data_IF_963029978278
#
_entry.id   IF_963029978278
#
_cell.length_a   1.000
_cell.length_b   1.000
_cell.length_c   1.000
_cell.angle_alpha   90.00
_cell.angle_beta   90.00
_cell.angle_gamma   90.00
#
_symmetry.space_group_name_H-M   'P 1'
#
loop_
_entity.id
_entity.type
_entity.pdbx_description
1 polymer ?
#
# COMPACT_ATOMS: atom_id res chain seq x y z
N UNK A 1 -19.21 -7.64 52.57
CA UNK A 1 -19.18 -6.14 51.51
C UNK A 1 -18.31 -6.21 50.33
N UNK A 2 -18.47 -6.92 49.58
CA UNK A 2 -17.17 -6.88 48.10
C UNK A 2 -18.19 -5.66 47.65
N UNK A 3 -17.57 -4.60 46.93
CA UNK A 3 -18.26 -3.84 45.83
C UNK A 3 -18.08 -4.31 44.59
N UNK A 4 -18.61 -4.29 44.02
CA UNK A 4 -19.01 -4.59 42.52
C UNK A 4 -17.87 -3.47 41.46
N UNK A 5 -16.57 -3.62 41.23
CA UNK A 5 -16.03 -3.00 40.06
C UNK A 5 -16.64 -2.97 38.67
N UNK A 6 -16.87 -1.63 38.05
CA UNK A 6 -17.99 -1.79 37.03
C UNK A 6 -16.91 -2.17 35.56
N UNK A 7 -17.55 -2.43 34.66
CA UNK A 7 -16.68 -3.58 33.38
C UNK A 7 -16.61 -2.06 32.21
N UNK A 8 -16.52 -1.24 32.60
CA UNK A 8 -16.68 0.18 31.42
C UNK A 8 -14.91 0.27 31.45
N UNK A 9 -14.09 -0.11 31.90
CA UNK A 9 -12.87 0.12 31.36
C UNK A 9 -12.25 -0.56 30.28
N UNK A 10 -12.78 -1.11 29.83
CA UNK A 10 -12.66 -2.10 28.72
C UNK A 10 -13.20 -1.72 27.33
N UNK A 11 -13.77 -1.29 26.82
CA UNK A 11 -14.10 -0.28 26.25
C UNK A 11 -13.51 0.21 25.38
N UNK A 12 -12.76 1.47 25.83
CA UNK A 12 -11.94 1.97 25.13
C UNK A 12 -10.04 2.17 24.54
N UNK A 13 -9.99 0.64 24.51
CA UNK A 13 -8.73 0.32 23.63
C UNK A 13 -9.07 -0.13 21.81
N UNK A 14 -10.16 0.03 21.53
CA UNK A 14 -10.62 -0.79 20.33
C UNK A 14 -10.75 0.09 19.28
N UNK A 15 -10.81 1.58 19.82
CA UNK A 15 -11.22 2.97 18.45
C UNK A 15 -9.71 3.30 17.96
N UNK A 16 -8.59 3.09 18.23
CA UNK A 16 -6.89 3.45 17.96
C UNK A 16 -6.78 2.73 17.02
N UNK A 17 -6.72 1.48 16.70
CA UNK A 17 -5.94 0.82 15.16
C UNK A 17 -6.13 1.61 14.11
N UNK A 18 -7.31 2.22 13.89
CA UNK A 18 -7.38 2.81 12.29
C UNK A 18 -6.76 4.45 12.00
N UNK A 19 -6.27 5.32 13.12
CA UNK A 19 -5.80 6.29 12.89
C UNK A 19 -3.98 6.09 12.93
N UNK A 20 -3.30 4.75 13.13
CA UNK A 20 -1.93 4.55 13.32
C UNK A 20 -1.46 3.74 12.16
N UNK A 21 -2.33 3.17 10.96
CA UNK A 21 -1.94 2.86 10.21
C UNK A 21 -1.34 4.47 8.88
N UNK A 22 -1.84 5.57 9.71
CA UNK A 22 -1.40 6.59 8.22
C UNK A 22 -0.41 7.28 9.04
N UNK A 23 0.27 7.00 10.12
CA UNK A 23 1.55 7.40 11.31
C UNK A 23 2.65 6.67 10.50
N UNK A 24 2.81 5.32 11.05
CA UNK A 24 3.72 4.62 10.00
C UNK A 24 4.23 4.98 8.67
N UNK A 25 3.54 4.97 7.76
CA UNK A 25 4.06 5.67 6.02
C UNK A 25 4.90 6.66 6.73
N UNK A 26 4.88 7.64 7.43
CA UNK A 26 5.63 8.86 7.82
C UNK A 26 7.17 8.43 8.28
N UNK A 27 7.16 6.89 9.10
CA UNK A 27 8.61 6.44 10.01
C UNK A 27 9.15 5.88 8.96
N UNK A 28 10.07 6.53 8.33
CA UNK A 28 11.22 5.59 8.19
C UNK A 28 12.16 4.86 8.41
N UNK A 29 12.36 3.84 8.50
CA UNK A 29 13.46 2.76 9.63
C UNK A 29 14.65 2.39 8.72
N UNK A 30 15.76 1.58 9.50
CA UNK A 30 16.70 0.92 8.73
C UNK A 30 16.85 1.99 7.77
N UNK A 31 17.45 3.47 8.24
CA UNK A 31 17.95 4.24 7.53
C UNK A 31 19.53 4.26 7.51
N UNK A 32 20.12 3.92 6.76
CA UNK A 32 21.69 3.65 7.53
C UNK A 32 22.63 4.85 6.67
N UNK A 33 23.94 5.26 6.90
CA UNK A 33 24.76 6.08 6.36
C UNK A 33 26.23 5.81 7.12
N UNK A 34 26.87 6.19 6.10
CA UNK A 34 28.04 5.59 6.05
C UNK A 34 28.72 6.48 5.73
N UNK A 35 29.99 7.67 6.66
CA UNK A 35 30.78 8.58 6.29
C UNK A 35 32.32 8.38 6.73
N UNK A 36 32.93 9.15 5.98
CA UNK A 36 34.44 8.83 6.32
C UNK A 36 34.63 9.72 7.49
N UNK A 37 35.68 8.87 8.14
CA UNK A 37 35.80 9.60 10.15
C UNK A 37 37.07 11.29 9.10
N UNK A 38 36.45 11.72 9.66
CA UNK A 38 37.79 13.41 9.83
C UNK A 38 38.19 13.87 11.24
N UNK A 39 38.04 12.62 12.36
CA UNK A 39 38.26 13.09 13.61
C UNK A 39 37.30 14.20 13.88
N UNK A 40 36.30 14.75 13.28
CA UNK A 40 35.07 15.45 14.56
C UNK A 40 33.92 14.44 14.57
N UNK A 41 33.72 13.88 15.40
CA UNK A 41 32.45 13.14 16.03
C UNK A 41 31.28 14.20 16.04
N UNK A 42 31.68 15.48 16.34
CA UNK A 42 30.34 16.05 16.54
C UNK A 42 29.74 16.40 14.68
N UNK A 43 30.78 17.23 14.17
CA UNK A 43 30.66 17.46 12.55
C UNK A 43 29.93 15.91 12.02
N UNK A 44 30.70 14.94 11.96
CA UNK A 44 29.71 13.79 11.05
C UNK A 44 28.50 13.46 11.59
N UNK A 45 28.05 12.99 13.24
CA UNK A 45 27.15 13.21 13.89
C UNK A 45 25.97 14.14 12.75
N UNK A 46 26.05 15.51 12.47
CA UNK A 46 25.10 16.27 11.96
C UNK A 46 25.31 15.91 10.35
N UNK A 47 26.30 15.83 9.94
CA UNK A 47 26.31 15.40 8.71
C UNK A 47 25.35 14.03 8.06
N UNK A 48 25.57 13.37 9.43
CA UNK A 48 25.30 11.76 8.99
C UNK A 48 23.69 11.88 9.39
N UNK A 49 23.43 12.73 10.30
CA UNK A 49 21.36 13.52 10.33
C UNK A 49 21.24 14.01 9.10
N UNK A 50 21.91 15.04 8.58
CA UNK A 50 21.42 15.78 7.41
C UNK A 50 21.25 14.33 6.33
N UNK A 51 22.12 14.09 6.24
CA UNK A 51 22.33 12.86 5.04
C UNK A 51 20.95 11.99 5.18
N UNK A 52 20.67 11.54 6.20
CA UNK A 52 19.72 10.75 6.95
C UNK A 52 18.65 10.91 6.83
N UNK A 53 18.11 12.25 6.98
CA UNK A 53 16.89 13.48 6.89
C UNK A 53 16.50 13.28 5.15
N UNK A 54 17.63 13.58 4.37
CA UNK A 54 17.19 13.13 3.11
C UNK A 54 17.07 12.33 2.52
N UNK A 55 18.16 11.20 2.80
CA UNK A 55 17.65 9.86 2.52
C UNK A 55 16.27 9.24 2.62
N UNK A 56 16.30 9.53 3.91
CA UNK A 56 14.73 8.67 4.67
C UNK A 56 13.58 9.94 3.76
N UNK A 57 13.52 11.32 3.51
CA UNK A 57 12.58 11.81 2.39
C UNK A 57 12.40 11.33 1.32
N UNK A 58 13.48 10.78 0.62
CA UNK A 58 13.63 10.39 -0.61
C UNK A 58 13.12 8.86 -0.77
N UNK A 59 13.06 8.02 0.32
CA UNK A 59 12.23 6.88 0.40
C UNK A 59 10.71 7.10 0.68
N UNK A 60 10.58 8.41 1.39
CA UNK A 60 9.12 7.98 2.14
C UNK A 60 8.70 9.29 0.45
N UNK A 61 9.04 9.58 -0.13
CA UNK A 61 8.46 10.60 -1.53
C UNK A 61 8.63 9.30 -2.47
N UNK A 62 9.31 8.27 -2.56
CA UNK A 62 9.52 7.17 -3.52
C UNK A 62 8.28 6.55 -3.03
N UNK A 63 7.62 6.21 -1.79
CA UNK A 63 6.57 5.40 -1.10
C UNK A 63 5.32 6.12 -1.41
N UNK A 64 5.52 7.28 -1.72
CA UNK A 64 3.85 7.82 -1.69
C UNK A 64 3.65 8.76 -2.58
N UNK A 65 4.47 9.16 -3.68
CA UNK A 65 4.50 9.71 -4.83
C UNK A 65 3.83 8.45 -6.37
N UNK A 66 3.31 9.05 -6.97
CA UNK A 66 3.02 8.64 -8.23
C UNK A 66 4.33 8.69 -9.10
N UNK A 67 4.84 7.66 -9.98
CA UNK A 67 6.37 7.81 -10.89
C UNK A 67 6.68 8.86 -11.22
N UNK A 68 5.09 9.55 -11.92
CA UNK A 68 5.54 11.05 -12.49
C UNK A 68 5.71 12.12 -11.77
N UNK A 69 5.08 12.40 -10.30
CA UNK A 69 5.42 12.85 -9.71
C UNK A 69 6.41 12.79 -8.61
N UNK A 70 6.86 11.48 -8.49
CA UNK A 70 8.75 11.58 -7.98
C UNK A 70 9.62 12.03 -8.90
N UNK A 71 8.89 11.61 -10.55
CA UNK A 71 10.00 12.89 -11.08
C UNK A 71 9.85 14.32 -10.93
N UNK A 72 8.87 14.61 -11.05
CA UNK A 72 8.61 15.94 -11.20
C UNK A 72 9.36 16.55 -9.39
N UNK A 73 9.24 16.04 -8.21
CA UNK A 73 10.08 15.89 -7.10
C UNK A 73 11.69 15.99 -7.01
N UNK A 74 11.94 14.97 -7.47
CA UNK A 74 13.43 15.04 -7.84
C UNK A 74 14.34 15.84 -8.48
N UNK A 75 13.30 16.72 -9.36
CA UNK A 75 13.55 18.18 -10.25
C UNK A 75 14.14 19.22 -8.44
N UNK A 76 13.41 18.82 -7.54
CA UNK A 76 13.16 19.78 -6.52
C UNK A 76 14.85 19.93 -5.79
N UNK A 77 15.69 20.73 -6.32
CA UNK A 77 16.89 20.44 -5.44
C UNK A 77 17.46 21.57 -3.90
N UNK A 78 16.28 22.38 -4.02
CA UNK A 78 16.15 23.64 -3.08
C UNK A 78 15.56 23.09 -1.53
N UNK A 79 15.77 22.41 -1.06
CA UNK A 79 14.78 22.11 0.28
C UNK A 79 15.72 21.64 1.38
N UNK A 80 15.31 21.57 2.40
CA UNK A 80 16.07 21.45 3.91
C UNK A 80 15.11 20.50 4.55
N UNK A 81 15.75 19.18 4.48
CA UNK A 81 15.00 18.44 4.93
C UNK A 81 14.23 18.23 6.50
N UNK A 82 15.77 18.67 7.21
CA UNK A 82 15.12 18.70 8.54
C UNK A 82 13.82 19.05 9.26
N UNK A 83 13.58 20.79 8.24
CA UNK A 83 12.26 21.07 8.10
C UNK A 83 10.39 19.98 8.09
N UNK A 84 11.16 19.31 7.42
CA UNK A 84 10.01 18.17 7.53
C UNK A 84 10.32 16.93 8.90
N UNK A 85 11.57 16.98 9.54
CA UNK A 85 11.21 16.15 10.70
C UNK A 85 10.38 16.29 11.93
N UNK A 86 9.99 15.61 12.43
CA UNK A 86 9.18 15.76 13.47
C UNK A 86 9.62 15.52 14.86
N UNK A 87 10.58 13.95 14.48
CA UNK A 87 11.78 13.60 15.56
C UNK A 87 12.08 12.39 15.19
N UNK A 88 13.41 11.81 15.19
CA UNK A 88 14.05 10.82 15.15
C UNK A 88 14.74 10.23 16.13
N UNK A 89 15.39 9.42 15.95
CA UNK A 89 16.04 8.24 16.47
C UNK A 89 17.31 7.43 16.15
N UNK A 90 18.24 7.86 16.88
CA UNK A 90 19.78 6.71 16.52
C UNK A 90 19.57 5.57 17.03
N UNK A 91 19.39 5.01 16.06
CA UNK A 91 19.52 2.97 16.52
C UNK A 91 20.71 2.64 16.93
N UNK A 92 21.77 2.66 16.15
CA UNK A 92 22.75 2.23 16.21
C UNK A 92 23.92 3.32 15.81
N UNK A 93 25.35 3.30 16.49
CA UNK A 93 26.18 4.14 15.69
C UNK A 93 27.22 3.25 16.16
N UNK A 94 28.52 3.45 15.18
CA UNK A 94 29.77 3.30 15.92
C UNK A 94 30.60 3.78 14.29
N UNK A 95 31.66 3.96 14.97
CA UNK A 95 33.16 4.90 14.96
C UNK A 95 34.13 3.82 14.68
N UNK A 96 35.05 4.07 14.39
CA UNK A 96 36.26 3.71 13.88
C UNK A 96 37.15 5.29 13.08
N UNK A 97 38.11 4.33 13.22
CA UNK A 97 39.45 5.25 12.57
C UNK A 97 39.47 5.80 11.10
N UNK A 98 38.20 4.93 10.40
CA UNK A 98 38.70 5.45 9.31
C UNK A 98 37.32 5.89 8.91
N UNK A 99 36.29 5.21 9.09
CA UNK A 99 34.77 5.57 9.16
C UNK A 99 33.69 5.24 10.33
N UNK A 100 32.76 5.91 9.81
CA UNK A 100 31.64 6.53 10.66
C UNK A 100 30.52 5.81 10.42
N UNK A 101 29.87 4.80 10.93
CA UNK A 101 27.96 4.30 10.00
C UNK A 101 27.17 4.76 11.60
N UNK A 102 25.96 4.92 10.82
CA UNK A 102 24.51 5.34 11.98
C UNK A 102 23.65 4.53 11.31
N UNK A 103 22.44 4.03 11.87
CA UNK A 103 21.34 3.58 11.92
C UNK A 103 20.41 4.90 12.38
N UNK A 104 19.67 5.41 11.15
CA UNK A 104 18.38 6.11 11.73
C UNK A 104 16.91 6.13 11.90
N UNK A 105 16.33 6.08 12.81
CA UNK A 105 14.66 5.91 12.20
C UNK A 105 14.38 7.57 12.38
N UNK A 106 13.35 7.68 11.35
CA UNK A 106 12.81 9.20 11.17
C UNK A 106 11.62 8.93 11.08
N UNK A 107 11.03 9.79 11.74
CA UNK A 107 9.41 10.19 11.90
C UNK A 107 9.60 11.77 11.04
N UNK A 108 8.70 11.82 9.94
CA UNK A 108 8.15 12.82 9.61
C UNK A 108 6.64 13.76 9.54
N UNK A 109 6.54 15.16 9.83
CA UNK A 109 5.73 15.74 10.34
C UNK A 109 4.17 15.14 9.08
N UNK A 110 2.98 14.64 8.82
CA UNK A 110 2.64 14.20 7.95
C UNK A 110 2.18 15.75 7.30
N UNK A 111 1.67 16.86 8.43
CA UNK A 111 0.98 18.26 7.71
C UNK A 111 2.40 19.05 6.83
N UNK A 112 3.74 19.42 7.40
CA UNK A 112 4.76 19.83 6.72
C UNK A 112 5.41 19.25 5.49
N UNK A 113 4.83 17.61 5.37
CA UNK A 113 5.08 16.80 4.10
C UNK A 113 3.97 17.35 3.45
N UNK A 114 2.69 17.02 3.14
CA UNK A 114 1.76 17.62 2.71
C UNK A 114 1.99 19.24 2.14
N UNK A 115 2.24 19.83 3.31
CA UNK A 115 2.34 21.64 2.70
C UNK A 115 3.34 21.66 1.49
N UNK A 116 4.83 20.98 1.91
CA UNK A 116 6.01 21.18 0.90
C UNK A 116 5.68 20.53 -0.39
N UNK A 117 4.73 19.46 -0.66
CA UNK A 117 4.15 18.67 -1.86
C UNK A 117 3.20 19.66 -2.58
N UNK A 118 2.25 20.19 -1.86
CA UNK A 118 1.31 21.38 -2.24
C UNK A 118 1.96 22.40 -2.91
N UNK A 119 3.20 23.16 -1.76
CA UNK A 119 3.45 24.73 -2.41
C UNK A 119 4.33 23.99 -3.86
N UNK A 120 5.17 22.61 -3.76
CA UNK A 120 5.62 22.33 -5.13
C UNK A 120 4.68 21.98 -6.24
N UNK A 121 3.18 22.19 -6.15
CA UNK A 121 2.10 21.83 -7.32
C UNK A 121 2.38 20.18 -7.17
N UNK A 122 2.65 19.43 -6.16
CA UNK A 122 2.60 17.69 -6.05
C UNK A 122 1.46 17.28 -4.99
N UNK A 123 0.49 16.71 -6.27
CA UNK A 123 -0.34 16.12 -4.81
C UNK A 123 -0.56 15.33 -4.34
N UNK A 124 -0.91 14.88 -3.21
CA UNK A 124 -0.57 14.18 -2.45
C UNK A 124 -1.67 13.36 -2.36
N UNK A 125 -1.82 12.02 -2.62
CA UNK A 125 -3.20 11.12 -2.27
C UNK A 125 -2.81 9.71 -1.80
N UNK A 126 -2.23 10.28 -0.45
CA UNK A 126 -2.14 9.22 0.74
C UNK A 126 -3.06 7.83 0.52
N UNK A 127 -2.95 6.67 0.41
CA UNK A 127 -4.38 5.57 0.35
C UNK A 127 -3.59 4.11 0.44
N UNK A 128 -3.42 3.71 1.49
CA UNK A 128 -3.12 2.39 2.39
C UNK A 128 -4.22 1.63 1.88
N UNK A 129 -3.80 0.28 1.03
CA UNK A 129 -4.68 -0.73 0.77
C UNK A 129 -5.32 -1.56 1.39
N UNK A 130 -6.08 -1.90 1.57
CA UNK A 130 -6.68 -2.93 2.20
C UNK A 130 -5.19 -4.28 1.93
N UNK A 131 -5.16 -5.23 2.35
CA UNK A 131 -4.15 -6.23 2.54
C UNK A 131 -4.61 -7.36 1.62
N UNK A 132 -4.03 -7.43 0.63
CA UNK A 132 -3.99 -8.54 -0.83
C UNK A 132 -3.30 -9.92 -0.37
N UNK A 133 -3.92 -10.98 -0.61
CA UNK A 133 -3.11 -12.04 -0.84
C UNK A 133 -2.02 -12.53 -1.45
N UNK A 134 -1.11 -12.91 -1.54
CA UNK A 134 -0.18 -13.01 -2.72
C UNK A 134 -0.13 -14.95 -3.17
N UNK A 135 -0.13 -14.98 -4.51
CA UNK A 135 0.04 -16.20 -4.46
C UNK A 135 1.11 -16.22 -5.78
N UNK A 136 2.27 -16.56 -4.75
CA UNK A 136 3.74 -16.50 -5.95
C UNK A 136 3.80 -17.65 -6.90
N UNK A 137 3.56 -17.72 -7.77
CA UNK A 137 3.69 -19.24 -9.04
C UNK A 137 4.86 -18.92 -9.40
N UNK A 138 5.85 -19.99 -9.16
CA UNK A 138 7.41 -20.30 -9.89
C UNK A 138 6.75 -21.39 -10.78
N UNK A 139 7.24 -20.96 -12.13
CA UNK A 139 7.58 -22.68 -12.89
C UNK A 139 9.02 -22.48 -13.28
N UNK A 140 9.83 -23.36 -12.99
CA UNK A 140 11.02 -23.24 -13.78
C UNK A 140 11.32 -24.83 -14.72
N UNK A 141 11.19 -24.78 -15.72
CA UNK A 141 11.10 -25.93 -16.75
C UNK A 141 9.50 -26.73 -16.42
N UNK A 142 9.60 -27.60 -16.00
CA UNK A 142 8.50 -28.75 -15.79
C UNK A 142 7.88 -28.54 -14.49
N UNK A 143 8.43 -27.84 -13.69
CA UNK A 143 8.42 -27.93 -12.34
C UNK A 143 7.35 -26.87 -12.13
N UNK A 144 6.36 -26.60 -10.87
CA UNK A 144 5.40 -25.66 -11.04
C UNK A 144 5.69 -25.58 -9.51
N UNK A 145 6.19 -24.35 -8.79
CA UNK A 145 6.19 -24.27 -7.27
C UNK A 145 5.10 -23.12 -6.66
N UNK A 146 4.60 -23.19 -5.59
CA UNK A 146 3.78 -22.44 -5.03
C UNK A 146 3.80 -22.47 -3.32
N UNK A 147 3.97 -23.37 -2.94
CA UNK A 147 4.07 -23.30 -1.47
C UNK A 147 5.07 -24.11 -0.92
N UNK A 148 6.25 -24.66 -1.67
CA UNK A 148 7.38 -25.52 -1.89
C UNK A 148 8.12 -24.70 -0.92
N UNK A 149 9.38 -25.50 -0.57
CA UNK A 149 10.12 -24.79 0.30
C UNK A 149 11.39 -24.22 -0.79
N UNK A 150 11.35 -24.97 -1.97
CA UNK A 150 11.86 -24.74 -3.30
C UNK A 150 11.74 -23.56 -3.36
N UNK A 151 10.55 -22.75 -3.78
CA UNK A 151 10.14 -21.47 -4.53
C UNK A 151 10.77 -20.16 -4.12
N UNK A 152 12.27 -20.33 -4.51
CA UNK A 152 12.96 -18.67 -4.51
C UNK A 152 11.72 -17.71 -4.65
N UNK A 153 10.92 -17.70 -6.07
CA UNK A 153 10.29 -16.52 -6.06
C UNK A 153 9.43 -15.95 -5.33
N UNK A 154 8.50 -16.54 -4.66
CA UNK A 154 8.31 -16.06 -2.81
C UNK A 154 9.21 -15.72 -2.10
N UNK A 155 10.20 -16.25 -1.99
CA UNK A 155 11.49 -15.76 -0.99
C UNK A 155 11.86 -14.26 -1.28
N UNK A 156 12.30 -14.55 -2.56
CA UNK A 156 12.37 -13.04 -2.99
C UNK A 156 11.56 -11.49 -3.15
N UNK A 157 10.32 -12.29 -3.62
CA UNK A 157 9.23 -11.32 -3.30
C UNK A 157 8.82 -10.90 -2.22
N UNK A 158 8.92 -11.75 -0.62
CA UNK A 158 8.96 -11.08 0.61
C UNK A 158 9.97 -10.51 1.06
N UNK A 159 11.49 -10.76 0.57
CA UNK A 159 12.31 -9.95 1.18
C UNK A 159 12.58 -8.63 0.40
N UNK A 160 12.03 -8.01 -0.94
CA UNK A 160 12.10 -7.37 -1.71
C UNK A 160 10.71 -6.19 -1.11
N UNK A 161 9.48 -6.93 -0.36
CA UNK A 161 8.55 -6.30 0.21
C UNK A 161 8.44 -5.14 1.17
N UNK A 162 8.64 -4.12 0.93
CA UNK A 162 9.03 -2.78 2.02
C UNK A 162 6.59 -3.04 2.60
N UNK A 163 7.27 -2.99 4.12
CA UNK A 163 5.82 -3.26 4.77
C UNK A 163 5.28 -1.46 4.69
N UNK A 164 6.05 -0.91 4.77
CA UNK A 164 5.70 0.83 5.09
C UNK A 164 5.06 0.95 2.97
N UNK A 165 4.72 0.43 2.74
CA UNK A 165 5.00 0.75 1.23
C UNK A 165 2.80 0.96 1.32
N UNK A 166 2.17 1.89 0.72
CA UNK A 166 0.84 2.39 0.76
C UNK A 166 0.17 0.50 0.08
N UNK A 167 0.61 -0.14 -1.05
CA UNK A 167 -0.12 -1.76 -1.33
C UNK A 167 0.09 -2.78 0.08
N UNK A 168 -0.43 -2.86 0.51
CA UNK A 168 -0.41 -3.93 1.55
C UNK A 168 -0.58 -5.30 1.16
N UNK A 169 0.58 -6.19 1.14
CA UNK A 169 1.12 -7.75 1.07
C UNK A 169 1.07 -8.40 2.17
N UNK A 170 -0.10 -9.35 1.74
CA UNK A 170 0.09 -10.58 2.83
C UNK A 170 0.67 -12.23 2.09
N UNK A 171 2.11 -12.40 2.88
CA UNK A 171 2.80 -13.71 2.12
C UNK A 171 2.41 -14.87 3.20
N UNK A 172 0.79 -15.61 2.91
CA UNK A 172 1.42 -17.23 3.26
C UNK A 172 2.51 -17.83 3.89
N UNK A 173 2.74 -18.39 4.89
CA UNK A 173 3.94 -19.09 4.92
C UNK A 173 3.50 -20.31 4.18
N UNK A 174 5.23 -20.55 3.39
CA UNK A 174 5.13 -22.02 3.19
C UNK A 174 5.17 -22.95 3.64
N UNK A 175 4.05 -23.96 4.00
CA UNK A 175 3.57 -25.16 4.56
C UNK A 175 2.41 -26.14 3.93
N UNK A 176 2.73 -27.34 4.19
CA UNK A 176 2.08 -28.29 3.53
C UNK A 176 0.69 -28.38 4.10
N UNK A 177 0.52 -27.39 5.10
CA UNK A 177 -1.02 -26.70 5.34
C UNK A 177 -1.84 -26.39 3.97
N UNK A 178 -0.77 -25.34 3.25
CA UNK A 178 -1.44 -24.37 2.67
C UNK A 178 -1.02 -25.67 1.24
N UNK A 179 -0.30 -26.01 1.05
CA UNK A 179 -0.06 -26.92 -0.57
C UNK A 179 -1.50 -27.99 -0.29
N UNK A 180 -1.70 -28.65 0.60
CA UNK A 180 -2.99 -29.14 1.22
C UNK A 180 -4.22 -28.16 0.13
N UNK A 181 -4.35 -27.30 0.98
CA UNK A 181 -5.45 -26.19 0.85
C UNK A 181 -5.56 -26.08 -1.04
N UNK A 182 -4.69 -25.57 -1.53
CA UNK A 182 -4.80 -25.09 -2.83
C UNK A 182 -3.42 -25.57 -3.21
N UNK A 183 -3.05 -25.61 -4.44
CA UNK A 183 -2.47 -26.10 -5.56
C UNK A 183 -1.70 -24.93 -6.52
N UNK A 184 -0.72 -25.45 -6.98
CA UNK A 184 -0.44 -23.96 -8.08
C UNK A 184 -1.04 -24.57 -9.46
N UNK A 185 -1.80 -25.52 -10.00
CA UNK A 185 -2.61 -25.44 -10.96
C UNK A 185 -3.87 -25.23 -10.78
N UNK A 186 -4.15 -25.30 -9.73
CA UNK A 186 -5.59 -24.79 -9.42
C UNK A 186 -5.01 -22.93 -9.60
N UNK A 187 -4.52 -22.62 -9.52
CA UNK A 187 -4.20 -20.90 -9.07
C UNK A 187 -4.37 -20.41 -10.43
N UNK A 188 -3.29 -21.29 -11.21
CA UNK A 188 -3.06 -20.97 -12.94
C UNK A 188 -4.36 -21.52 -13.81
N UNK A 189 -5.28 -22.33 -13.52
CA UNK A 189 -6.73 -22.97 -13.87
C UNK A 189 -7.52 -21.78 -13.20
N UNK A 190 -6.87 -20.81 -12.64
CA UNK A 190 -7.74 -19.70 -12.19
C UNK A 190 -9.15 -20.05 -11.37
N UNK A 191 -9.05 -21.52 -10.80
CA UNK A 191 -10.38 -22.00 -9.83
C UNK A 191 -10.75 -21.55 -8.87
N UNK A 192 -11.88 -20.46 -8.73
CA UNK A 192 -12.62 -19.62 -8.25
C UNK A 192 -13.26 -19.79 -6.50
N UNK A 193 -13.49 -21.18 -7.12
CA UNK A 193 -14.14 -21.62 -5.73
C UNK A 193 -12.89 -21.96 -4.85
N UNK A 194 -11.84 -22.50 -5.43
CA UNK A 194 -9.96 -22.77 -4.54
C UNK A 194 -9.79 -21.74 -4.17
N UNK A 195 -9.46 -20.20 -4.68
CA UNK A 195 -9.09 -19.63 -4.37
C UNK A 195 -9.78 -18.40 -3.65
N UNK A 196 -11.55 -18.67 -3.21
CA UNK A 196 -11.97 -17.92 -2.65
C UNK A 196 -12.34 -18.67 -1.12
N UNK A 197 -12.36 -19.77 -1.40
CA UNK A 197 -11.70 -20.87 0.11
C UNK A 197 -10.41 -20.70 0.93
N UNK A 198 -9.38 -20.70 0.11
CA UNK A 198 -7.97 -20.09 0.26
C UNK A 198 -7.84 -18.95 1.04
N UNK A 199 -8.96 -17.78 0.15
CA UNK A 199 -8.75 -16.21 1.31
C UNK A 199 -9.43 -16.42 2.17
N UNK A 200 -11.00 -17.23 2.36
CA UNK A 200 -11.83 -16.52 3.48
C UNK A 200 -10.56 -17.98 4.68
N UNK A 201 -9.70 -18.55 4.62
CA UNK A 201 -8.94 -19.38 5.75
C UNK A 201 -7.73 -18.24 5.88
N UNK A 202 -7.91 -17.35 5.58
CA UNK A 202 -6.79 -15.98 6.28
C UNK A 202 -7.59 -14.69 6.26
N UNK A 203 -8.96 -14.75 6.25
CA UNK A 203 -9.76 -13.36 6.53
C UNK A 203 -9.56 -12.54 5.29
N UNK A 204 -9.24 -13.01 4.05
CA UNK A 204 -8.79 -11.70 3.01
C UNK A 204 -10.06 -11.97 2.09
N UNK A 205 -10.09 -10.79 1.29
CA UNK A 205 -10.90 -11.13 0.26
C UNK A 205 -10.53 -10.85 -1.52
N UNK A 206 -9.07 -10.27 -1.13
CA UNK A 206 -8.57 -10.28 -2.72
C UNK A 206 -7.35 -10.87 -2.31
N UNK A 207 -6.66 -11.26 -3.68
CA UNK A 207 -5.29 -11.56 -3.60
C UNK A 207 -4.62 -11.17 -5.44
N UNK A 208 -3.51 -10.95 -5.39
CA UNK A 208 -2.40 -11.06 -6.65
C UNK A 208 -1.84 -12.15 -6.64
N UNK A 209 -2.50 -12.78 -7.88
CA UNK A 209 -1.40 -13.85 -8.21
C UNK A 209 -0.42 -13.23 -9.48
N UNK A 210 1.18 -13.79 -8.74
CA UNK A 210 2.12 -13.36 -9.29
C UNK A 210 3.13 -14.46 -10.47
N UNK A 211 2.96 -14.57 -11.33
CA UNK A 211 3.53 -15.55 -11.78
C UNK A 211 4.64 -15.37 -12.22
N UNK A 212 5.65 -16.32 -12.40
CA UNK A 212 6.76 -16.06 -12.87
C UNK A 212 6.93 -17.52 -13.72
N UNK A 213 7.97 -17.04 -14.87
CA UNK A 213 8.10 -18.59 -15.62
C UNK A 213 9.63 -18.29 -16.88
N UNK A 214 10.47 -19.36 -15.97
CA UNK A 214 11.56 -19.51 -15.89
C UNK A 214 11.65 -20.48 -17.69
N UNK A 215 12.23 -20.11 -18.74
CA UNK A 215 12.11 -21.00 -19.60
C UNK A 215 13.48 -20.77 -20.47
N UNK A 216 14.24 -22.16 -20.57
CA UNK A 216 15.61 -22.08 -21.18
C UNK A 216 15.93 -21.95 -22.43
N UNK A 217 16.11 -20.81 -23.34
CA UNK A 217 16.38 -20.53 -24.55
C UNK A 217 17.84 -21.62 -25.36
N UNK A 218 17.75 -22.34 -25.90
CA UNK A 218 18.59 -23.44 -26.64
C UNK A 218 19.64 -22.37 -27.15
N UNK A 219 19.27 -21.63 -28.09
CA UNK A 219 19.69 -20.80 -29.49
C UNK A 219 20.57 -19.51 -28.80
N UNK A 220 20.00 -18.82 -27.70
CA UNK A 220 20.67 -17.73 -27.11
C UNK A 220 21.29 -18.52 -26.23
N UNK A 221 21.41 -19.16 -25.28
CA UNK A 221 22.04 -20.04 -24.36
C UNK A 221 21.54 -19.03 -23.14
N UNK A 222 20.18 -18.83 -23.07
CA UNK A 222 19.77 -17.81 -21.86
C UNK A 222 18.61 -18.24 -21.26
N UNK A 223 18.15 -17.97 -20.59
CA UNK A 223 16.63 -17.61 -19.33
C UNK A 223 15.99 -16.73 -20.33
N UNK A 224 14.88 -17.19 -20.98
CA UNK A 224 13.79 -16.11 -21.14
C UNK A 224 13.10 -15.92 -19.90
N UNK A 225 12.65 -14.76 -19.49
CA UNK A 225 11.59 -14.79 -18.28
C UNK A 225 10.36 -14.15 -18.51
N UNK A 226 9.21 -14.69 -17.85
CA UNK A 226 7.67 -14.39 -18.39
C UNK A 226 6.94 -14.06 -17.32
N UNK A 227 6.85 -12.74 -16.51
CA UNK A 227 5.87 -12.19 -15.61
C UNK A 227 4.26 -12.27 -16.13
N UNK A 228 3.80 -12.68 -15.06
CA UNK A 228 2.01 -12.36 -15.14
C UNK A 228 1.71 -11.52 -14.22
N UNK A 229 0.53 -10.68 -13.50
CA UNK A 229 0.16 -10.31 -12.38
C UNK A 229 -1.49 -10.34 -12.72
N UNK A 230 -1.72 -10.72 -11.93
CA UNK A 230 -3.33 -10.62 -12.37
C UNK A 230 -3.64 -10.47 -10.32
N UNK A 231 -4.77 -9.49 -10.51
CA UNK A 231 -5.84 -9.20 -9.35
C UNK A 231 -7.02 -10.32 -9.16
N UNK A 232 -7.24 -10.87 -8.48
CA UNK A 232 -8.18 -11.50 -7.54
C UNK A 232 -9.33 -10.79 -7.08
N UNK A 233 -10.19 -10.14 -7.45
CA UNK A 233 -11.64 -9.85 -6.40
C UNK A 233 -12.94 -10.06 -6.93
N UNK A 234 -14.09 -10.23 -5.75
CA UNK A 234 -15.59 -10.17 -6.41
C UNK A 234 -15.50 -11.44 -7.03
N UNK A 235 -15.00 -12.44 -7.60
CA UNK A 235 -15.04 -13.74 -8.64
C UNK A 235 -14.33 -13.76 -9.46
N UNK A 236 -13.79 -12.32 -9.69
CA UNK A 236 -13.24 -11.47 -11.50
C UNK A 236 -11.73 -11.32 -11.37
N UNK A 237 -11.21 -12.21 -12.20
CA UNK A 237 -9.46 -11.82 -12.16
C UNK A 237 -9.09 -10.59 -13.57
N UNK A 238 -8.45 -9.44 -13.20
CA UNK A 238 -7.85 -8.65 -13.87
C UNK A 238 -6.63 -8.64 -13.74
N UNK A 239 -5.97 -8.26 -15.25
CA UNK A 239 -4.94 -7.95 -15.41
C UNK A 239 -4.39 -6.96 -14.81
N UNK A 240 -3.06 -7.21 -13.95
CA UNK A 240 -2.50 -6.23 -13.75
C UNK A 240 -1.45 -6.11 -14.47
N UNK A 241 -1.12 -4.50 -15.47
CA UNK A 241 0.37 -4.43 -16.14
C UNK A 241 1.14 -4.42 -15.38
N UNK A 242 2.24 -5.18 -15.44
CA UNK A 242 3.63 -5.15 -15.02
C UNK A 242 4.31 -4.66 -16.65
N UNK A 243 5.45 -4.08 -16.58
CA UNK A 243 6.40 -3.01 -17.34
C UNK A 243 7.01 -4.23 -17.90
N UNK A 244 7.80 -4.27 -19.25
CA UNK A 244 8.34 -5.17 -20.24
C UNK A 244 9.80 -5.36 -19.14
N UNK A 245 9.91 -6.56 -18.69
CA UNK A 245 11.33 -6.77 -18.02
C UNK A 245 12.64 -6.72 -19.14
N UNK A 246 12.03 -6.92 -20.06
CA UNK A 246 13.47 -7.28 -21.21
C UNK A 246 14.02 -6.42 -21.75
N UNK A 247 13.47 -5.33 -21.22
CA UNK A 247 14.26 -3.67 -21.29
C UNK A 247 15.19 -3.77 -20.54
N UNK A 248 15.54 -4.42 -19.29
CA UNK A 248 16.37 -3.71 -18.34
C UNK A 248 17.30 -5.22 -17.94
N UNK A 249 17.41 -6.40 -18.55
CA UNK A 249 18.20 -6.98 -18.61
C UNK A 249 18.79 -8.34 -19.83
N UNK A 250 19.88 -7.00 -20.71
CA UNK A 250 20.65 -7.99 -21.64
C UNK A 250 21.52 -8.62 -20.72
N UNK A 251 21.42 -9.81 -21.33
CA UNK A 251 22.71 -10.60 -21.45
C UNK A 251 22.72 -11.44 -20.00
N UNK A 252 22.00 -11.86 -19.08
CA UNK A 252 22.74 -12.85 -18.06
C UNK A 252 21.80 -13.89 -17.00
N UNK A 253 22.81 -14.65 -16.64
CA UNK A 253 22.30 -15.94 -15.89
C UNK A 253 21.03 -15.74 -14.93
N UNK A 254 21.02 -17.17 -14.68
CA UNK A 254 19.72 -17.72 -13.77
C UNK A 254 19.41 -16.76 -12.42
N UNK A 255 20.35 -16.24 -12.06
CA UNK A 255 20.84 -15.55 -10.44
C UNK A 255 19.95 -14.32 -10.20
N UNK A 256 19.57 -13.78 -11.13
CA UNK A 256 18.50 -12.46 -10.71
C UNK A 256 17.30 -12.60 -11.08
N UNK A 257 16.24 -13.64 -9.92
CA UNK A 257 15.13 -13.70 -9.76
C UNK A 257 14.93 -12.90 -8.81
N UNK A 258 15.93 -12.27 -7.85
CA UNK A 258 15.87 -11.08 -6.88
C UNK A 258 15.49 -9.96 -7.21
N UNK A 259 16.28 -9.59 -8.95
CA UNK A 259 15.98 -7.97 -9.36
C UNK A 259 15.16 -8.07 -10.20
N UNK A 260 14.37 -9.27 -10.40
CA UNK A 260 12.92 -9.65 -11.01
C UNK A 260 12.49 -8.89 -9.98
N UNK A 261 12.26 -9.74 -8.79
CA UNK A 261 11.22 -9.32 -7.73
C UNK A 261 11.04 -8.26 -7.36
N UNK A 262 12.42 -7.49 -7.20
CA UNK A 262 12.48 -5.76 -6.97
C UNK A 262 11.62 -5.39 -7.75
N UNK A 263 12.12 -5.51 -8.91
CA UNK A 263 11.15 -4.95 -9.82
C UNK A 263 9.81 -4.99 -10.27
N UNK A 264 8.91 -6.29 -9.66
CA UNK A 264 7.55 -6.79 -9.67
C UNK A 264 6.74 -6.07 -8.49
N UNK A 265 7.63 -5.95 -7.35
CA UNK A 265 7.42 -5.45 -6.61
C UNK A 265 6.91 -3.53 -6.37
N UNK A 266 7.91 -3.27 -6.97
CA UNK A 266 7.76 -1.86 -7.48
C UNK A 266 6.54 -1.25 -8.23
N UNK A 267 6.50 -2.15 -9.43
CA UNK A 267 5.41 -2.21 -10.48
C UNK A 267 4.17 -2.06 -9.73
N UNK A 268 3.96 -3.25 -9.19
CA UNK A 268 2.54 -2.97 -7.78
C UNK A 268 2.59 -2.06 -7.70
N UNK A 269 3.73 -1.39 -6.61
CA UNK A 269 2.85 -0.24 -5.96
C UNK A 269 3.16 0.81 -6.99
N UNK A 270 3.52 1.12 -7.76
CA UNK A 270 3.30 1.87 -8.84
C UNK A 270 1.80 1.87 -10.09
N UNK A 271 1.75 0.65 -10.05
CA UNK A 271 -0.04 -0.05 -10.27
C UNK A 271 -0.83 0.29 -9.38
N UNK A 272 -0.81 0.30 -8.18
CA UNK A 272 -1.99 0.74 -6.92
C UNK A 272 -1.65 2.39 -6.76
N UNK A 273 -0.86 3.14 -6.76
CA UNK A 273 -0.63 4.46 -7.10
C UNK A 273 -1.19 4.79 -8.48
N UNK A 274 -0.98 4.61 -9.18
CA UNK A 274 -1.71 4.97 -10.37
C UNK A 274 -3.02 4.37 -10.53
N UNK A 275 -3.66 3.64 -10.04
CA UNK A 275 -4.92 3.56 -10.00
C UNK A 275 -5.67 4.45 -9.17
N UNK A 276 -4.81 5.47 -8.07
CA UNK A 276 -5.92 5.77 -7.06
C UNK A 276 -5.71 7.47 -7.85
N UNK A 277 -5.01 7.66 -8.78
CA UNK A 277 -4.74 8.87 -9.63
C UNK A 277 -5.71 9.21 -10.79
N UNK A 278 -5.37 7.92 -11.43
CA UNK A 278 -6.47 7.79 -13.30
C UNK A 278 -7.77 7.93 -12.69
N UNK A 279 -8.19 7.86 -11.62
CA UNK A 279 -9.98 7.97 -11.42
C UNK A 279 -9.97 9.22 -11.14
N UNK A 280 -8.96 10.39 -10.96
CA UNK A 280 -8.98 11.55 -10.35
C UNK A 280 -9.28 12.47 -11.77
N UNK A 281 -8.88 11.84 -12.96
CA UNK A 281 -8.92 12.46 -14.66
C UNK A 281 -10.25 12.70 -15.01
N UNK A 282 -10.77 11.17 -14.81
CA UNK A 282 -11.96 11.09 -15.38
C UNK A 282 -13.13 11.84 -14.58
N UNK A 283 -13.16 12.80 -13.16
CA UNK A 283 -13.92 13.84 -13.04
C UNK A 283 -13.60 15.20 -13.86
N UNK A 284 -14.29 15.33 -14.64
CA UNK A 284 -13.80 17.15 -15.23
C UNK A 284 -14.92 17.65 -14.50
N UNK A 285 -14.39 18.64 -13.34
CA UNK A 285 -15.40 19.16 -12.44
C UNK A 285 -16.42 18.41 -11.12
N UNK A 286 -16.23 19.75 -10.53
CA UNK A 286 -17.48 19.53 -9.24
C UNK A 286 -18.62 18.36 -9.46
N UNK A 287 -18.57 17.01 -8.83
CA UNK A 287 -20.15 16.17 -9.02
C UNK A 287 -20.97 16.59 -7.81
N UNK A 288 -22.37 16.58 -7.98
CA UNK A 288 -22.71 16.71 -6.79
C UNK A 288 -23.57 15.19 -6.44
N UNK A 289 -23.03 14.38 -5.34
CA UNK A 289 -24.17 13.13 -5.16
C UNK A 289 -24.51 13.59 -3.43
N UNK A 290 -25.27 12.22 -3.70
CA UNK A 290 -26.26 12.29 -2.64
C UNK A 290 -25.57 10.93 -1.36
N UNK A 291 -25.63 11.02 -0.12
CA UNK A 291 -25.27 9.57 -0.07
C UNK A 291 -26.34 9.76 1.58
N UNK A 292 -27.16 8.40 1.35
CA UNK A 292 -27.96 7.70 2.97
C UNK A 292 -26.96 7.19 3.65
N UNK A 293 -27.15 7.35 4.69
CA UNK A 293 -26.70 6.51 6.14
C UNK A 293 -28.06 6.29 6.35
N UNK A 294 -27.96 4.85 6.71
CA UNK A 294 -28.52 4.28 7.96
C UNK A 294 -28.40 4.60 9.45
N UNK A 295 -29.37 5.55 10.21
CA UNK A 295 -29.18 6.20 11.60
C UNK A 295 -29.35 4.99 12.57
N UNK A 296 -29.92 3.81 12.34
CA UNK A 296 -30.84 3.23 13.77
C UNK A 296 -29.42 2.75 14.84
N UNK A 297 -28.40 2.11 14.31
CA UNK A 297 -26.89 2.20 15.35
C UNK A 297 -25.73 3.34 14.49
N UNK A 298 -26.41 4.03 16.34
CA UNK A 298 -25.77 5.49 15.89
C UNK A 298 -23.86 4.71 16.07
N UNK A 299 -23.22 4.06 16.61
CA UNK A 299 -22.11 3.75 16.45
C UNK A 299 -22.02 3.91 14.73
N UNK A 300 -22.42 2.68 13.95
CA UNK A 300 -21.93 2.34 12.95
C UNK A 300 -22.63 3.74 11.69
N UNK A 301 -23.46 4.61 12.02
CA UNK A 301 -23.38 5.60 11.66
C UNK A 301 -22.62 6.75 11.43
N UNK A 302 -21.74 7.51 12.68
CA UNK A 302 -20.69 7.70 13.19
C UNK A 302 -19.43 6.83 12.33
N UNK A 303 -19.34 5.98 12.53
CA UNK A 303 -18.22 5.26 11.76
C UNK A 303 -18.47 5.35 10.25
N UNK A 304 -19.16 5.33 9.74
CA UNK A 304 -19.74 5.47 8.17
C UNK A 304 -19.71 6.86 7.99
N UNK A 305 -19.70 7.81 8.54
CA UNK A 305 -19.77 9.71 8.41
C UNK A 305 -18.28 9.76 8.51
N UNK A 306 -17.89 9.36 9.50
CA UNK A 306 -16.30 9.71 9.12
C UNK A 306 -15.37 9.01 7.99
N UNK A 307 -15.71 7.67 7.80
CA UNK A 307 -15.01 7.45 6.98
C UNK A 307 -15.14 8.36 5.46
N UNK A 308 -16.80 8.68 5.36
CA UNK A 308 -16.66 9.34 4.48
C UNK A 308 -16.09 10.89 4.05
N UNK A 309 -16.19 11.18 5.36
CA UNK A 309 -15.62 12.77 5.53
C UNK A 309 -14.09 12.82 5.66
N UNK A 310 -13.25 11.75 6.11
CA UNK A 310 -12.02 11.29 5.76
C UNK A 310 -11.95 11.60 4.16
N UNK A 311 -12.53 11.05 3.66
CA UNK A 311 -12.40 10.90 2.06
C UNK A 311 -12.21 12.30 1.37
N UNK A 312 -13.23 12.96 1.77
CA UNK A 312 -14.11 13.98 0.63
C UNK A 312 -13.59 15.13 1.07
N UNK A 313 -13.90 15.54 2.53
CA UNK A 313 -13.66 16.82 3.65
C UNK A 313 -14.46 16.89 4.25
N UNK A 314 -15.10 17.21 5.46
CA UNK A 314 -16.18 18.06 6.30
C UNK A 314 -16.78 19.13 5.54
N UNK A 315 -15.82 20.08 5.35
CA UNK A 315 -16.35 20.98 4.27
C UNK A 315 -17.15 21.29 3.14
N UNK A 316 -17.40 19.76 2.04
CA UNK A 316 -17.85 19.69 1.13
C UNK A 316 -18.98 18.51 1.62
N UNK A 317 -19.59 18.65 2.64
CA UNK A 317 -20.85 17.64 2.88
C UNK A 317 -22.06 18.42 4.07
N UNK A 318 -23.08 18.40 3.26
CA UNK A 318 -24.02 19.21 4.05
C UNK A 318 -25.17 18.37 4.39
N UNK A 319 -25.37 18.11 5.86
CA UNK A 319 -26.99 17.28 5.98
C UNK A 319 -28.29 17.75 4.82
N UNK A 320 -28.58 17.08 4.27
CA UNK A 320 -30.07 17.65 3.43
C UNK A 320 -31.18 17.24 3.69
N UNK A 321 -31.16 15.89 4.33
CA UNK A 321 -32.47 15.67 4.83
C UNK A 321 -32.28 14.80 6.08
N UNK A 322 -33.43 14.62 6.60
CA UNK A 322 -33.28 13.60 7.84
C UNK A 322 -34.72 12.56 7.35
N UNK A 323 -34.83 11.47 7.64
CA UNK A 323 -36.20 10.82 6.86
C UNK A 323 -36.03 9.61 8.14
N UNK A 324 -36.82 9.48 8.65
CA UNK A 324 -36.81 8.27 10.08
C UNK A 324 -35.10 8.03 10.52
N UNK A 325 -35.16 6.80 9.65
CA UNK A 325 -33.89 5.84 10.54
C UNK A 325 -32.70 6.45 9.06
N UNK A 326 -32.82 7.12 8.32
CA UNK A 326 -32.25 7.46 7.22
C UNK A 326 -31.07 9.31 7.53
N UNK A 327 -29.88 9.44 7.53
CA UNK A 327 -29.42 10.93 7.16
C UNK A 327 -28.84 10.44 5.63
N UNK A 328 -29.38 11.89 5.44
CA UNK A 328 -28.95 12.16 3.50
C UNK A 328 -28.21 13.31 3.47
N UNK A 329 -26.64 12.99 3.09
CA UNK A 329 -26.05 13.72 2.85
C UNK A 329 -26.13 14.45 1.37
N UNK A 330 -26.02 16.01 1.05
CA UNK A 330 -25.29 15.90 -0.08
C UNK A 330 -23.84 16.47 0.34
N UNK A 331 -23.23 15.93 -1.14
CA UNK A 331 -21.82 16.03 -1.14
C UNK A 331 -20.95 16.53 -2.40
N UNK A 332 -20.41 17.65 -2.33
CA UNK A 332 -19.21 18.24 -3.46
C UNK A 332 -18.26 17.58 -3.30
N UNK A 333 -17.98 16.96 -4.70
CA UNK A 333 -16.87 16.13 -4.93
C UNK A 333 -16.27 15.68 -6.38
N UNK A 334 -15.08 16.14 -6.23
CA UNK A 334 -14.21 15.67 -7.28
C UNK A 334 -13.78 14.15 -7.80
N UNK A 335 -14.06 13.21 -6.65
CA UNK A 335 -13.87 12.19 -6.71
C UNK A 335 -14.85 11.20 -7.45
N UNK A 336 -14.76 10.29 -8.61
CA UNK A 336 -15.56 9.94 -9.08
C UNK A 336 -15.94 8.70 -8.04
N UNK A 337 -17.08 8.05 -8.09
CA UNK A 337 -17.50 6.88 -7.24
C UNK A 337 -17.05 5.42 -6.80
N UNK A 338 -16.23 5.59 -8.08
CA UNK A 338 -15.60 4.43 -8.14
C UNK A 338 -14.24 4.93 -7.25
N UNK A 339 -13.72 5.97 -7.93
CA UNK A 339 -12.74 6.36 -6.40
C UNK A 339 -12.72 6.20 -5.12
N UNK A 340 -14.45 6.71 -4.86
CA UNK A 340 -14.78 7.09 -3.67
C UNK A 340 -14.70 5.59 -2.77
N UNK A 341 -15.50 4.56 -3.43
CA UNK A 341 -15.27 3.17 -3.18
C UNK A 341 -14.32 2.49 -2.91
N UNK A 342 -13.31 2.43 -4.02
CA UNK A 342 -11.55 2.32 -3.36
C UNK A 342 -11.18 2.32 -2.08
N UNK A 343 -11.56 3.58 -1.97
CA UNK A 343 -11.24 4.01 -0.41
C UNK A 343 -12.11 4.06 0.90
N UNK A 344 -13.21 3.37 0.13
CA UNK A 344 -14.39 2.89 1.49
C UNK A 344 -14.10 1.29 1.77
N UNK A 345 -13.30 0.66 0.51
CA UNK A 345 -13.17 -0.52 0.88
C UNK A 345 -12.09 -1.06 1.46
N UNK A 346 -11.10 -0.09 2.22
CA UNK A 346 -10.05 -0.42 3.49
C UNK A 346 -10.97 -0.46 4.57
N UNK A 347 -12.12 0.38 4.84
CA UNK A 347 -13.23 -0.01 5.74
C UNK A 347 -14.24 -0.98 5.97
N UNK A 348 -14.07 -2.00 5.06
CA UNK A 348 -15.03 -2.18 4.41
C UNK A 348 -16.72 -1.72 4.19
N UNK A 349 -16.51 -0.73 3.43
CA UNK A 349 -17.95 -0.07 3.02
C UNK A 349 -17.47 -0.04 1.76
N UNK A 350 -18.68 0.17 0.95
CA UNK A 350 -19.16 0.91 -0.33
C UNK A 350 -20.54 1.57 -0.71
N UNK A 351 -20.24 2.47 -1.37
CA UNK A 351 -21.43 3.14 -2.10
C UNK A 351 -21.79 2.08 -3.18
N UNK A 352 -23.38 2.04 -2.53
CA UNK A 352 -23.99 0.95 -3.71
C UNK A 352 -25.33 2.20 -4.47
N UNK A 353 -25.71 2.10 -6.07
CA UNK A 353 -26.38 3.18 -6.06
C UNK A 353 -27.60 2.81 -5.71
N UNK A 354 -28.43 3.84 -5.33
CA UNK A 354 -29.99 3.51 -4.66
C UNK A 354 -30.82 4.10 -5.63
N UNK A 355 -31.69 3.18 -6.19
CA UNK A 355 -32.51 3.29 -7.38
C UNK A 355 -32.55 4.02 -8.27
N UNK A 356 -33.00 4.32 -9.46
CA UNK A 356 -32.97 5.19 -10.69
C UNK A 356 -32.11 6.35 -10.72
N UNK A 357 -32.20 7.02 -9.56
CA UNK A 357 -31.68 8.50 -9.70
C UNK A 357 -30.03 8.08 -9.76
N UNK A 358 -29.83 9.15 -10.40
CA UNK A 358 -28.14 9.02 -11.36
C UNK A 358 -27.24 9.45 -10.19
N UNK A 359 -27.43 10.34 -9.14
CA UNK A 359 -26.41 10.25 -8.44
C UNK A 359 -26.39 10.20 -6.41
N UNK A 360 -27.66 9.37 -5.82
CA UNK A 360 -27.89 9.02 -5.61
C UNK A 360 -27.41 7.64 -4.63
N UNK A 361 -26.95 7.71 -3.74
CA UNK A 361 -25.82 6.55 -2.95
C UNK A 361 -26.70 5.69 -1.25
N UNK A 362 -26.88 4.49 -1.66
CA UNK A 362 -26.77 3.81 -0.06
C UNK A 362 -24.98 3.43 0.20
N UNK A 363 -24.53 3.76 2.24
CA UNK A 363 -23.45 2.74 2.69
C UNK A 363 -23.80 1.50 2.46
N UNK A 364 -23.18 0.38 2.16
CA UNK A 364 -23.34 -1.00 2.64
C UNK A 364 -21.86 -1.42 2.96
N UNK A 365 -22.23 -1.96 4.46
CA UNK A 365 -21.04 -2.81 4.90
C UNK A 365 -20.72 -4.31 5.07
N UNK A 366 -19.82 -4.72 3.93
CA UNK A 366 -19.53 -6.35 3.39
C UNK A 366 -18.60 -6.94 4.29
#
# INVERSE_FOLDING_TARGET
MLKKLSPIIFLFFINIASCFANEEIYNIKDNEVYLKNNGNVLELRENAKYISFKNGFNILAKNILTPEDFLRFSQISDFNPTDLVSDYKIESEKISEINYYAEISINFNPERVKKFFSDNNINLNIFVSESYLIFPVYKKFNTIYLWDKDNLWYDFLLEEYDQQSLLKLYFPKKSNINRLKISAEQIIDMNISKIDSFLNLYNKKKAIIIFLEEKFDINQNNFDIKIDAKLFSNNIFTKIKIGDYDLLVEGKNSSEIDLVAKFVINELQNWWKSRIDSEKLSSKGESLIFISIDSEDIKKSFFIEEAIFEIIGTKNAKIKELRGKETIYEIFTNYSIKNINLRLESKSLRLIKANSDENFYKVESY
#
